data_IF_795953193616
#
_entry.id   IF_795953193616
#
_cell.length_a   1.000
_cell.length_b   1.000
_cell.length_c   1.000
_cell.angle_alpha   90.00
_cell.angle_beta   90.00
_cell.angle_gamma   90.00
#
_symmetry.space_group_name_H-M   'P 1'
#
loop_
_entity.id
_entity.type
_entity.pdbx_description
1 polymer ?
#
# COMPACT_ATOMS: atom_id res chain seq x y z
N UNK A 1 8.99 44.12 -12.03
CA UNK A 1 8.25 43.39 -12.42
C UNK A 1 8.99 41.77 -12.16
N UNK A 2 8.58 41.20 -11.53
CA UNK A 2 9.65 40.07 -10.87
C UNK A 2 8.69 38.49 -11.02
N UNK A 3 8.46 37.96 -11.68
CA UNK A 3 7.41 36.48 -12.11
C UNK A 3 8.17 35.73 -10.80
N UNK A 4 8.19 35.38 -9.41
CA UNK A 4 8.50 34.20 -9.41
C UNK A 4 7.53 33.34 -9.95
N UNK A 5 7.93 32.22 -10.76
CA UNK A 5 7.52 31.74 -11.58
C UNK A 5 7.61 30.07 -10.47
N UNK A 6 6.89 30.11 -10.11
CA UNK A 6 6.26 28.68 -9.15
C UNK A 6 5.96 28.24 -9.98
N UNK A 7 6.60 27.13 -10.37
CA UNK A 7 5.94 25.81 -11.61
C UNK A 7 6.90 24.76 -11.54
N UNK A 8 6.38 23.50 -11.40
CA UNK A 8 7.03 22.24 -11.41
C UNK A 8 6.98 21.23 -10.09
N UNK A 9 6.23 21.62 -9.01
CA UNK A 9 5.96 20.92 -7.97
C UNK A 9 4.61 20.75 -7.09
N UNK A 10 3.66 20.20 -8.11
CA UNK A 10 2.14 19.96 -7.77
C UNK A 10 3.06 18.07 -7.59
N UNK A 11 3.63 18.29 -6.32
CA UNK A 11 4.36 17.00 -5.49
C UNK A 11 3.39 15.54 -5.69
N UNK A 12 3.85 15.00 -6.95
CA UNK A 12 3.42 13.68 -7.45
C UNK A 12 4.39 12.80 -5.81
N UNK A 13 3.70 12.71 -4.87
CA UNK A 13 3.88 11.91 -3.35
C UNK A 13 3.61 10.46 -4.15
N UNK A 14 5.81 10.12 -3.70
CA UNK A 14 5.90 8.68 -3.96
C UNK A 14 4.86 7.82 -3.39
N UNK A 15 4.31 6.82 -4.23
CA UNK A 15 4.25 5.54 -3.15
C UNK A 15 5.05 4.70 -2.65
N UNK A 16 5.38 4.58 -1.80
CA UNK A 16 6.18 3.83 -0.91
C UNK A 16 5.93 2.63 -0.37
N UNK A 17 6.23 1.45 -0.76
CA UNK A 17 5.64 0.41 -0.25
C UNK A 17 7.00 -0.40 0.27
N UNK A 18 6.73 -1.15 1.34
CA UNK A 18 7.56 -2.04 2.21
C UNK A 18 7.31 -3.69 2.18
N UNK A 19 7.88 -4.29 2.64
CA UNK A 19 7.44 -5.65 3.01
C UNK A 19 8.68 -5.85 3.58
N UNK A 20 8.12 -6.67 5.00
CA UNK A 20 9.14 -7.22 6.12
C UNK A 20 9.94 -8.87 5.68
N UNK A 21 9.21 -9.70 4.71
CA UNK A 21 9.23 -11.01 4.35
C UNK A 21 9.90 -10.65 3.30
N UNK A 22 9.23 -10.59 1.89
CA UNK A 22 9.72 -10.63 0.69
C UNK A 22 8.66 -9.57 -0.39
N UNK A 23 9.09 -9.27 -1.36
CA UNK A 23 8.54 -8.36 -2.46
C UNK A 23 9.06 -9.14 -3.77
N UNK A 24 8.22 -9.16 -4.62
CA UNK A 24 7.38 -9.70 -6.02
C UNK A 24 7.53 -9.15 -6.54
N UNK A 25 8.13 -8.18 -7.74
CA UNK A 25 7.57 -7.33 -8.90
C UNK A 25 7.21 -8.72 -10.37
N UNK A 26 5.78 -9.21 -10.64
CA UNK A 26 5.55 -9.60 -11.85
C UNK A 26 5.24 -8.57 -13.04
N UNK A 27 6.48 -8.54 -13.68
CA UNK A 27 6.56 -7.56 -14.69
C UNK A 27 6.03 -7.63 -15.81
N UNK A 28 4.87 -9.14 -16.28
CA UNK A 28 4.20 -9.32 -17.24
C UNK A 28 2.86 -8.69 -16.71
N UNK A 29 2.54 -9.03 -16.24
CA UNK A 29 0.95 -8.39 -15.43
C UNK A 29 1.26 -6.65 -14.18
N UNK A 30 2.42 -6.35 -14.10
CA UNK A 30 2.62 -4.93 -13.88
C UNK A 30 2.08 -5.28 -12.00
N UNK A 31 2.05 -6.47 -11.40
CA UNK A 31 1.66 -6.54 -10.19
C UNK A 31 2.68 -6.88 -9.55
N UNK A 32 2.82 -5.96 -8.05
CA UNK A 32 4.18 -6.01 -7.06
C UNK A 32 2.89 -6.69 -5.73
N UNK A 33 3.73 -7.50 -5.71
CA UNK A 33 3.35 -8.83 -4.48
C UNK A 33 4.62 -8.51 -3.10
N UNK A 34 3.73 -8.09 -1.95
CA UNK A 34 4.06 -7.88 -0.79
C UNK A 34 3.99 -8.93 -0.13
N UNK A 35 4.88 -9.39 0.64
CA UNK A 35 4.37 -10.63 1.64
C UNK A 35 5.15 -9.93 3.02
N UNK A 36 4.51 -10.55 4.24
CA UNK A 36 4.89 -10.14 5.69
C UNK A 36 4.59 -9.02 5.77
N UNK A 37 3.76 -8.58 6.96
CA UNK A 37 3.67 -7.04 7.36
C UNK A 37 3.57 -5.92 6.24
N UNK A 38 3.08 -6.04 5.07
CA UNK A 38 3.04 -5.53 4.12
C UNK A 38 2.63 -3.97 3.96
N UNK A 39 3.30 -2.52 4.09
CA UNK A 39 2.75 -1.58 3.93
C UNK A 39 2.93 -0.71 2.65
N UNK A 40 1.88 0.03 2.32
CA UNK A 40 2.21 0.69 0.93
C UNK A 40 1.62 2.66 1.77
N UNK A 41 2.79 3.49 1.54
CA UNK A 41 1.87 4.34 1.67
C UNK A 41 1.98 5.51 0.61
N UNK A 42 0.95 6.42 0.31
CA UNK A 42 0.62 7.23 -1.09
C UNK A 42 -0.55 8.30 -0.16
N UNK A 43 0.55 9.70 -0.40
CA UNK A 43 0.09 10.88 0.38
C UNK A 43 -0.17 10.83 1.46
N UNK A 44 -1.38 10.95 1.92
CA UNK A 44 -1.64 10.73 3.17
C UNK A 44 -2.87 9.48 3.28
N UNK A 45 -2.69 7.93 2.33
CA UNK A 45 -3.10 6.60 2.34
C UNK A 45 -1.91 5.98 3.21
N UNK A 46 -2.16 5.14 3.88
CA UNK A 46 -1.25 4.13 4.86
C UNK A 46 -2.72 2.96 4.77
N UNK A 47 -1.88 1.99 3.85
CA UNK A 47 -2.38 0.63 3.67
C UNK A 47 -1.41 -0.58 4.63
N UNK A 48 -2.03 -1.44 5.45
CA UNK A 48 -0.69 -2.29 5.64
C UNK A 48 -1.64 -3.65 6.05
N UNK A 49 -1.32 -4.14 5.68
CA UNK A 49 -1.70 -6.28 5.89
C UNK A 49 -0.38 -7.40 5.64
N UNK A 50 -0.74 -8.14 5.99
CA UNK A 50 -0.06 -9.24 6.30
C UNK A 50 0.54 -9.72 4.39
N UNK A 51 -0.49 -9.35 3.69
CA UNK A 51 -0.43 -9.29 2.12
C UNK A 51 -0.65 -8.27 1.48
N UNK A 52 -0.18 -7.65 0.61
CA UNK A 52 -0.74 -6.85 -0.53
C UNK A 52 -0.50 -7.20 -1.88
N UNK A 53 -1.08 -7.13 -2.80
CA UNK A 53 -0.63 -7.01 -4.03
C UNK A 53 -1.16 -5.61 -4.78
N UNK A 54 -0.28 -5.08 -5.21
CA UNK A 54 -0.34 -3.60 -6.15
C UNK A 54 -0.19 -3.60 -7.82
N UNK A 55 -1.37 -4.35 -8.24
CA UNK A 55 -1.98 -3.82 -10.05
C UNK A 55 -1.64 -2.43 -10.37
N UNK A 56 -0.25 -2.08 -11.07
CA UNK A 56 -0.19 -0.96 -11.41
C UNK A 56 -0.94 -0.49 -13.07
N UNK A 57 -1.24 -1.52 -13.74
CA UNK A 57 -2.29 -1.42 -14.98
C UNK A 57 -3.55 -1.10 -14.51
N UNK A 58 -4.27 -1.91 -13.76
CA UNK A 58 -5.64 -2.12 -13.27
C UNK A 58 -5.81 -0.87 -12.04
N UNK A 59 -4.77 -0.35 -11.61
CA UNK A 59 -4.77 0.41 -10.47
C UNK A 59 -5.18 0.10 -9.04
N UNK A 60 -5.35 -1.70 -9.24
CA UNK A 60 -6.07 -1.77 -8.31
C UNK A 60 -4.97 -2.28 -6.96
N UNK A 61 -5.40 -2.38 -5.31
CA UNK A 61 -4.93 -2.71 -4.31
C UNK A 61 -5.23 -3.86 -4.15
N UNK A 62 -5.00 -5.00 -3.59
CA UNK A 62 -5.10 -6.07 -3.05
C UNK A 62 -4.83 -6.17 -1.85
N UNK A 63 -5.48 -6.42 -0.43
CA UNK A 63 -4.63 -6.43 1.11
C UNK A 63 -5.51 -7.63 1.32
N UNK A 64 -4.65 -8.96 1.93
CA UNK A 64 -5.12 -9.91 2.88
C UNK A 64 -4.52 -10.09 3.93
N UNK A 65 -5.10 -10.24 5.24
CA UNK A 65 -4.51 -10.87 6.12
C UNK A 65 -3.76 -12.42 6.40
N UNK A 66 -2.78 -12.18 6.80
CA UNK A 66 -2.49 -14.01 6.98
C UNK A 66 -2.28 -14.19 8.10
N UNK A 67 -2.03 -15.29 7.95
CA UNK A 67 -2.18 -16.27 9.14
C UNK A 67 -1.23 -16.01 10.01
N UNK A 68 -0.77 -16.15 11.54
CA UNK A 68 0.10 -15.97 12.21
C UNK A 68 0.75 -17.46 12.32
N UNK A 69 2.00 -17.32 12.87
CA UNK A 69 2.75 -18.69 12.81
C UNK A 69 1.60 -19.55 14.18
N UNK A 70 1.21 -18.88 14.53
CA UNK A 70 0.09 -20.07 15.28
C UNK A 70 -1.10 -20.51 14.92
N UNK A 71 -1.89 -20.02 13.31
CA UNK A 71 -2.51 -20.56 12.75
C UNK A 71 -3.54 -19.54 13.19
N UNK A 72 -3.84 -18.69 13.79
CA UNK A 72 -4.72 -17.58 13.64
C UNK A 72 -4.82 -16.16 12.85
N UNK A 73 -5.80 -16.17 11.68
CA UNK A 73 -5.39 -14.90 11.38
C UNK A 73 -5.31 -13.70 12.15
N UNK A 74 -3.93 -13.05 11.51
CA UNK A 74 -3.46 -11.58 11.98
C UNK A 74 -3.40 -11.06 10.34
N UNK A 75 -2.34 -10.02 11.22
CA UNK A 75 -2.41 -8.99 10.43
C UNK A 75 -3.04 -8.39 8.64
N UNK A 76 -4.78 -8.50 9.68
CA UNK A 76 -5.85 -8.22 8.81
C UNK A 76 -5.24 -6.46 8.00
N UNK A 77 -5.83 -6.35 7.10
CA UNK A 77 -5.80 -4.80 5.97
C UNK A 77 -6.39 -4.06 6.66
N UNK A 78 -5.38 -3.15 7.18
CA UNK A 78 -5.99 -1.76 7.94
C UNK A 78 -5.73 -0.81 6.55
N UNK A 79 -6.75 0.07 6.09
CA UNK A 79 -6.41 1.27 5.69
C UNK A 79 -6.64 2.18 6.46
N UNK A 80 -5.76 3.48 6.61
CA UNK A 80 -5.71 4.54 7.26
C UNK A 80 -5.96 5.90 6.15
N UNK A 81 -6.02 6.47 6.22
CA UNK A 81 -5.59 8.08 5.86
C UNK A 81 -6.21 9.19 6.50
N UNK A 82 -5.75 10.59 5.83
CA UNK A 82 -6.04 11.74 6.66
C UNK A 82 -7.11 11.93 7.82
N UNK A 83 -8.50 11.31 6.95
CA UNK A 83 -9.23 12.07 8.08
C UNK A 83 -10.14 10.41 8.56
N UNK A 84 -10.07 9.31 8.06
CA UNK A 84 -10.64 8.09 8.47
C UNK A 84 -9.72 6.82 8.56
N UNK A 85 -9.71 5.88 9.39
CA UNK A 85 -9.24 4.75 9.89
C UNK A 85 -10.20 4.02 9.65
N UNK A 86 -10.03 2.84 8.62
CA UNK A 86 -10.93 1.48 8.27
C UNK A 86 -10.11 0.37 8.25
N UNK A 87 -10.17 -0.73 9.28
CA UNK A 87 -9.76 -1.76 9.33
C UNK A 87 -10.97 -2.62 8.79
N UNK A 88 -10.67 -3.29 7.80
CA UNK A 88 -11.22 -4.28 7.06
C UNK A 88 -12.02 -5.99 7.91
N UNK A 89 -11.96 -5.64 9.12
CA UNK A 89 -12.50 -6.77 10.03
C UNK A 89 -14.05 -7.03 9.60
N UNK A 90 -13.72 -8.73 8.90
CA UNK A 90 -14.91 -9.04 8.55
C UNK A 90 -15.67 -10.00 9.89
N UNK A 91 -16.42 -9.21 9.82
CA UNK A 91 -17.23 -9.76 11.21
C UNK A 91 -18.30 -10.87 10.93
#
# INVERSE_FOLDING_TARGET
MDSIKFSKDSIDSPVVYSADDSMHLEAKTQIVHLYGNATVKYQDFSLRAGYIALDVENKLVLAEGLPDSSGRMSNHPVFADKSQEFTAKKN
#
